data_IF_656327523745
#
_entry.id   IF_656327523745
#
_cell.length_a   1.000
_cell.length_b   1.000
_cell.length_c   1.000
_cell.angle_alpha   90.00
_cell.angle_beta   90.00
_cell.angle_gamma   90.00
#
_symmetry.space_group_name_H-M   'P 1'
#
loop_
_entity.id
_entity.type
_entity.pdbx_description
1 polymer ?
#
# COMPACT_ATOMS: atom_id res chain seq x y z
N UNK A 1 -11.48 1.28 6.67
CA UNK A 1 -10.73 0.69 8.44
C UNK A 1 -11.79 1.71 9.38
N UNK A 2 -12.51 0.85 10.71
CA UNK A 2 -13.77 1.75 11.17
C UNK A 2 -12.92 2.36 12.40
N UNK A 3 -12.18 1.61 13.17
CA UNK A 3 -11.34 2.02 14.72
C UNK A 3 -10.22 2.84 14.39
N UNK A 4 -10.63 4.17 15.26
CA UNK A 4 -10.47 5.23 15.41
C UNK A 4 -8.90 5.08 15.75
N UNK A 5 -8.14 4.67 16.76
CA UNK A 5 -6.88 3.90 16.86
C UNK A 5 -6.33 3.75 15.41
N UNK A 6 -6.40 2.49 14.70
CA UNK A 6 -6.13 1.80 13.18
C UNK A 6 -6.15 3.49 12.23
N UNK A 7 -6.81 4.37 12.27
CA UNK A 7 -7.38 5.82 11.70
C UNK A 7 -6.00 6.85 12.19
N UNK A 8 -5.76 6.55 13.29
CA UNK A 8 -4.68 7.11 13.45
C UNK A 8 -3.15 6.80 13.34
N UNK A 9 -2.84 5.70 13.64
CA UNK A 9 -1.80 4.80 13.01
C UNK A 9 -1.74 4.77 11.61
N UNK A 10 -2.83 5.23 10.72
CA UNK A 10 -2.54 5.18 9.47
C UNK A 10 -2.17 6.49 9.06
N UNK A 11 -2.56 7.58 9.70
CA UNK A 11 -2.07 8.81 9.91
C UNK A 11 -0.80 9.08 9.86
N UNK A 12 0.08 8.80 11.17
CA UNK A 12 0.66 8.62 11.48
C UNK A 12 1.83 8.07 10.42
N UNK A 13 1.86 6.99 9.84
CA UNK A 13 2.53 6.37 9.00
C UNK A 13 2.22 6.92 7.53
N UNK A 14 1.58 8.04 7.40
CA UNK A 14 1.60 8.58 6.12
C UNK A 14 2.11 10.10 6.49
N UNK A 15 2.09 10.35 7.73
CA UNK A 15 3.10 11.38 7.76
C UNK A 15 4.73 11.30 7.98
N UNK A 16 5.16 9.65 8.50
CA UNK A 16 6.21 9.30 9.01
C UNK A 16 6.69 9.34 7.35
N UNK A 17 5.98 8.57 6.51
CA UNK A 17 6.70 8.68 5.06
C UNK A 17 7.08 10.40 4.45
N UNK A 18 6.03 10.86 4.87
CA UNK A 18 6.50 12.19 4.25
C UNK A 18 7.82 13.63 4.54
N UNK A 19 7.66 12.69 5.97
CA UNK A 19 9.13 13.32 6.66
C UNK A 19 10.51 12.73 6.83
N UNK A 20 10.24 11.24 7.00
CA UNK A 20 11.59 10.08 7.00
C UNK A 20 11.70 9.61 5.54
N UNK A 21 10.78 9.55 4.99
CA UNK A 21 10.61 8.57 3.98
C UNK A 21 10.32 7.46 3.79
N UNK A 22 10.54 6.27 3.22
CA UNK A 22 10.60 4.68 3.76
C UNK A 22 11.79 3.87 4.68
N UNK A 23 11.12 3.97 5.80
CA UNK A 23 12.24 3.26 6.84
C UNK A 23 11.22 2.04 7.70
N UNK A 24 12.23 1.14 7.11
CA UNK A 24 11.64 -0.25 6.59
C UNK A 24 11.15 -0.73 7.58
N UNK A 25 12.43 -0.62 8.93
CA UNK A 25 11.66 -1.37 10.57
C UNK A 25 10.64 -1.06 10.81
N UNK A 26 10.56 0.89 10.86
CA UNK A 26 9.35 1.17 11.58
C UNK A 26 7.95 1.00 10.88
N UNK A 27 7.94 1.35 8.81
CA UNK A 27 6.81 0.97 8.52
C UNK A 27 6.37 -1.00 8.81
N UNK A 28 7.11 -1.32 8.32
CA UNK A 28 6.62 -2.85 8.96
C UNK A 28 6.03 -3.11 10.44
N UNK A 29 6.76 -2.39 10.84
CA UNK A 29 5.99 -3.09 12.76
C UNK A 29 4.80 -2.06 12.52
N UNK A 30 4.44 -0.78 12.20
CA UNK A 30 3.37 -0.28 12.07
C UNK A 30 2.72 -1.05 11.09
N UNK A 31 2.42 -1.46 10.23
CA UNK A 31 2.02 -2.31 9.21
C UNK A 31 1.55 -3.56 9.62
N UNK A 32 2.33 -4.09 10.70
CA UNK A 32 2.19 -5.51 11.13
C UNK A 32 0.56 -5.46 12.90
N UNK A 33 1.01 -4.01 12.83
CA UNK A 33 0.38 -3.67 14.04
C UNK A 33 -1.12 -3.17 13.76
N UNK A 34 -1.15 -2.11 12.18
CA UNK A 34 -2.52 -2.10 11.24
C UNK A 34 -3.37 -3.10 11.41
N UNK A 35 -2.66 -4.51 11.16
CA UNK A 35 -3.24 -5.98 10.78
C UNK A 35 -3.75 -6.08 11.59
N UNK A 36 -3.68 -6.26 13.23
CA UNK A 36 -4.62 -6.48 14.27
C UNK A 36 -5.63 -6.04 14.34
N UNK A 37 -5.69 -4.13 13.79
CA UNK A 37 -7.23 -3.71 13.80
C UNK A 37 -7.68 -4.11 12.41
N UNK A 38 -7.60 -4.92 11.27
CA UNK A 38 -7.90 -5.10 10.35
C UNK A 38 -8.59 -6.78 10.66
N UNK A 39 -8.14 -7.58 11.11
CA UNK A 39 -8.04 -8.84 11.81
C UNK A 39 -9.36 -8.83 12.87
N UNK A 40 -9.34 -7.47 13.53
CA UNK A 40 -10.80 -7.69 15.01
C UNK A 40 -11.76 -7.05 13.91
N UNK A 41 -11.67 -6.34 12.90
CA UNK A 41 -12.74 -5.47 12.17
C UNK A 41 -13.09 -6.67 11.32
N UNK A 42 -12.77 -8.20 10.94
CA UNK A 42 -13.25 -9.08 10.19
C UNK A 42 -12.91 -8.72 8.80
N UNK A 43 -12.03 -7.57 8.23
CA UNK A 43 -11.97 -7.36 6.95
C UNK A 43 -11.07 -8.40 6.21
N UNK A 44 -11.17 -9.37 5.82
CA UNK A 44 -10.04 -10.32 5.33
C UNK A 44 -9.83 -10.04 3.74
N UNK A 45 -9.91 -8.96 2.78
CA UNK A 45 -9.38 -8.17 1.94
C UNK A 45 -8.28 -7.79 2.47
N UNK A 46 -8.34 -6.56 3.69
CA UNK A 46 -7.25 -5.34 4.24
C UNK A 46 -6.45 -6.36 5.01
N UNK A 47 -6.82 -7.24 5.85
CA UNK A 47 -5.56 -8.37 6.47
C UNK A 47 -4.76 -8.81 5.44
N UNK A 48 -4.90 -8.91 4.28
CA UNK A 48 -4.41 -9.53 3.28
C UNK A 48 -3.54 -8.62 2.32
N UNK A 49 -4.02 -7.75 2.31
CA UNK A 49 -3.46 -6.04 1.50
C UNK A 49 -2.22 -5.56 2.80
N UNK A 50 -2.78 -5.53 4.11
CA UNK A 50 -1.38 -5.30 5.07
C UNK A 50 -0.49 -6.35 5.18
N UNK A 51 -0.83 -7.43 5.12
CA UNK A 51 0.40 -8.71 4.88
C UNK A 51 0.95 -8.61 4.18
N UNK A 52 0.41 -8.60 2.57
CA UNK A 52 1.36 -8.47 1.37
C UNK A 52 2.40 -7.44 1.17
N UNK A 53 1.81 -6.21 1.56
CA UNK A 53 2.54 -4.97 1.99
C UNK A 53 3.57 -4.88 2.73
N UNK A 54 3.45 -5.24 4.04
CA UNK A 54 4.56 -5.43 4.53
C UNK A 54 5.57 -6.35 4.35
N UNK A 55 5.21 -8.04 3.86
CA UNK A 55 6.32 -8.51 3.50
C UNK A 55 7.06 -8.22 2.29
N UNK A 56 6.67 -7.65 0.82
CA UNK A 56 7.30 -6.77 0.06
C UNK A 56 8.19 -5.87 0.53
N UNK A 57 7.43 -5.07 1.63
CA UNK A 57 8.57 -3.79 1.67
C UNK A 57 9.75 -4.63 2.21
N UNK A 58 9.69 -5.50 3.43
CA UNK A 58 10.80 -6.44 4.22
C UNK A 58 11.55 -7.03 3.26
N UNK A 59 11.04 -7.56 2.05
CA UNK A 59 11.60 -8.34 1.27
C UNK A 59 12.31 -7.49 0.21
N UNK A 60 12.04 -6.03 -0.14
CA UNK A 60 12.64 -5.51 -1.11
C UNK A 60 13.06 -4.18 -0.72
N UNK A 61 12.72 -3.81 0.48
CA UNK A 61 13.47 -2.64 0.56
C UNK A 61 12.57 -1.07 0.04
N UNK A 62 11.78 -1.66 -0.54
CA UNK A 62 11.22 -0.46 -1.55
C UNK A 62 9.55 -1.34 -1.31
N UNK A 63 8.61 -0.48 -1.81
CA UNK A 63 7.44 -0.86 -2.30
C UNK A 63 6.90 -1.12 -3.83
N UNK A 64 7.47 -0.07 -4.88
CA UNK A 64 7.96 -0.42 -5.86
C UNK A 64 6.17 -1.26 -6.98
N UNK A 65 4.89 -0.86 -6.15
CA UNK A 65 3.97 -0.88 -6.91
C UNK A 65 3.43 -0.06 -7.65
N UNK A 66 3.04 0.13 -8.93
CA UNK A 66 2.55 1.08 -9.08
C UNK A 66 1.15 1.31 -8.75
N UNK A 67 0.71 2.62 -9.08
CA UNK A 67 -1.06 2.60 -8.60
C UNK A 67 -1.88 2.22 -9.64
N UNK A 68 -2.65 1.33 -9.44
CA UNK A 68 -3.54 0.79 -10.37
C UNK A 68 -4.44 1.61 -10.85
N UNK A 69 -4.52 1.72 -12.15
CA UNK A 69 -5.26 3.09 -13.36
C UNK A 69 -6.07 1.71 -14.29
N UNK A 70 -7.26 2.51 -14.84
CA UNK A 70 -8.21 1.86 -15.42
C UNK A 70 -7.36 1.54 -16.99
N UNK A 71 -6.45 2.51 -17.62
CA UNK A 71 -5.93 2.64 -18.61
C UNK A 71 -5.28 1.75 -18.91
N UNK A 72 -5.38 1.34 -19.94
CA UNK A 72 -4.60 -0.17 -20.68
C UNK A 72 -3.34 0.10 -20.75
N UNK A 73 -2.46 -0.86 -20.04
CA UNK A 73 -0.84 -0.82 -20.57
C UNK A 73 -0.81 -1.53 -21.40
N UNK A 74 -0.09 -0.46 -22.34
CA UNK A 74 0.36 -0.52 -23.78
C UNK A 74 1.36 -1.78 -23.29
N UNK A 75 1.22 -2.90 -24.00
CA UNK A 75 2.47 -3.82 -23.72
C UNK A 75 3.34 -3.73 -24.77
N UNK A 76 4.22 -2.89 -24.59
CA UNK A 76 5.35 -2.73 -25.55
C UNK A 76 6.76 -3.07 -24.62
N UNK A 77 6.94 -3.82 -24.26
CA UNK A 77 8.13 -4.69 -23.88
C UNK A 77 8.70 -4.79 -22.29
N UNK A 78 9.68 -5.65 -22.12
CA UNK A 78 10.31 -5.88 -20.83
C UNK A 78 10.64 -4.25 -20.55
N UNK A 79 10.44 -3.54 -20.18
CA UNK A 79 10.93 -2.11 -19.21
C UNK A 79 9.72 -2.03 -18.06
N UNK A 80 10.11 -1.99 -16.70
CA UNK A 80 9.07 -1.46 -15.72
C UNK A 80 9.29 0.16 -15.86
N UNK A 81 7.85 0.56 -15.66
CA UNK A 81 8.00 2.15 -15.14
C UNK A 81 8.34 3.11 -16.44
N UNK A 82 7.60 3.59 -17.23
CA UNK A 82 7.57 5.17 -17.69
C UNK A 82 6.36 5.77 -17.40
N UNK A 83 6.16 6.78 -16.81
CA UNK A 83 5.58 7.90 -17.23
C UNK A 83 5.19 8.59 -16.43
N UNK A 84 5.53 8.63 -15.18
CA UNK A 84 5.34 10.41 -14.01
C UNK A 84 7.09 10.66 -13.61
N UNK A 85 7.20 11.62 -14.07
CA UNK A 85 8.41 12.30 -13.27
C UNK A 85 9.48 11.68 -12.50
N UNK A 86 10.09 11.15 -12.59
CA UNK A 86 11.59 11.83 -11.44
C UNK A 86 11.26 11.37 -9.85
N UNK A 87 11.70 10.61 -9.32
CA UNK A 87 12.49 10.76 -8.17
C UNK A 87 11.48 10.34 -6.39
N UNK A 88 11.23 9.23 -6.42
CA UNK A 88 11.16 8.19 -5.78
C UNK A 88 11.64 6.79 -5.76
N UNK A 89 13.53 6.53 -5.29
CA UNK A 89 13.15 5.27 -5.79
C UNK A 89 12.51 3.93 -5.00
N UNK A 90 11.72 4.13 -4.40
CA UNK A 90 10.49 3.63 -3.39
C UNK A 90 8.80 3.74 -3.65
N UNK A 91 8.71 4.27 -4.56
CA UNK A 91 7.39 4.45 -4.82
C UNK A 91 6.48 5.07 -3.66
N UNK A 92 6.95 6.28 -2.82
CA UNK A 92 6.00 6.84 -1.71
C UNK A 92 4.76 7.11 -1.94
N UNK A 93 4.32 7.35 -3.54
CA UNK A 93 3.05 8.00 -3.69
C UNK A 93 1.80 7.10 -3.69
N UNK A 94 2.65 5.82 -3.98
CA UNK A 94 2.00 4.64 -4.05
C UNK A 94 1.01 3.97 -3.05
N UNK A 95 2.42 4.16 -2.06
CA UNK A 95 2.29 3.64 -0.62
C UNK A 95 0.91 4.41 0.07
N UNK A 96 1.20 5.60 -0.24
CA UNK A 96 0.87 6.94 0.41
C UNK A 96 -0.91 6.18 -0.07
N UNK A 97 -1.24 6.11 -1.56
CA UNK A 97 -2.55 6.21 -2.16
C UNK A 97 -2.95 4.66 -1.36
N UNK A 98 -2.44 3.56 -1.46
CA UNK A 98 -2.70 2.07 -0.66
C UNK A 98 -2.97 2.74 0.38
N UNK A 99 -2.25 3.18 1.90
CA UNK A 99 -2.78 3.54 2.96
C UNK A 99 -3.80 4.28 2.98
N UNK A 100 -4.25 5.35 2.09
CA UNK A 100 -5.99 6.12 1.92
C UNK A 100 -6.68 5.03 1.56
N UNK A 101 -6.52 3.95 0.90
CA UNK A 101 -7.49 2.91 0.77
C UNK A 101 -7.59 2.24 1.82
N UNK A 102 -7.09 2.06 3.09
CA UNK A 102 -7.51 1.50 4.02
C UNK A 102 -8.16 2.29 4.93
N UNK A 103 -8.41 3.66 4.75
CA UNK A 103 -9.54 4.11 5.34
C UNK A 103 -10.81 4.19 5.12
N UNK A 104 -11.12 4.24 3.76
CA UNK A 104 -12.42 3.90 3.21
C UNK A 104 -12.45 2.41 2.37
N UNK A 105 -12.73 1.80 2.79
CA UNK A 105 -12.78 0.23 2.24
C UNK A 105 -14.02 -0.28 1.71
N UNK A 106 -15.14 0.78 1.95
CA UNK A 106 -16.74 0.51 1.58
C UNK A 106 -17.20 1.51 0.56
N UNK A 107 -15.91 2.09 0.16
CA UNK A 107 -16.02 2.68 -1.69
C UNK A 107 -15.83 1.32 -2.51
N UNK A 108 -16.47 1.16 -3.55
CA UNK A 108 -16.49 0.36 -4.23
C UNK A 108 -15.24 0.46 -5.14
N UNK A 109 -15.39 1.55 -5.75
CA UNK A 109 -13.32 2.00 -6.37
C UNK A 109 -12.43 1.47 -5.50
N UNK A 110 -12.36 2.00 -4.32
CA UNK A 110 -11.34 1.76 -3.04
C UNK A 110 -10.88 0.48 -3.01
N UNK A 111 -11.98 -0.48 -3.36
CA UNK A 111 -12.15 -1.94 -3.13
C UNK A 111 -11.71 -2.87 -4.01
N UNK A 112 -12.03 -2.15 -5.01
CA UNK A 112 -11.21 -2.85 -6.58
C UNK A 112 -9.81 -2.50 -6.55
N UNK A 113 -9.13 -1.20 -6.04
CA UNK A 113 -7.97 -0.66 -6.33
C UNK A 113 -7.06 -1.35 -5.10
N UNK A 114 -8.01 -2.03 -4.28
CA UNK A 114 -7.12 -2.39 -2.76
C UNK A 114 -6.80 -3.95 -3.51
N UNK A 115 -7.65 -4.88 -4.51
CA UNK A 115 -7.95 -6.24 -5.41
C UNK A 115 -6.67 -6.16 -5.90
N UNK A 116 -6.41 -5.25 -7.12
CA UNK A 116 -5.78 -5.07 -8.09
C UNK A 116 -3.98 -5.00 -7.45
N UNK A 117 -4.09 -4.22 -6.35
CA UNK A 117 -2.50 -3.87 -5.25
C UNK A 117 -2.86 -5.23 -4.87
N UNK A 118 -3.50 -6.28 -4.05
CA UNK A 118 -3.14 -7.23 -3.63
C UNK A 118 -2.85 -8.38 -4.73
N UNK A 119 -3.04 -8.06 -5.80
CA UNK A 119 -2.45 -9.01 -6.98
C UNK A 119 -1.80 -8.56 -7.59
N UNK A 120 -0.93 -7.16 -7.84
CA UNK A 120 0.48 -6.88 -8.64
C UNK A 120 1.67 -7.46 -6.84
N UNK A 121 0.97 -7.02 -6.02
CA UNK A 121 1.84 -7.60 -4.42
C UNK A 121 2.10 -9.37 -4.64
N UNK A 122 1.17 -9.83 -5.18
CA UNK A 122 1.36 -11.42 -5.39
C UNK A 122 2.41 -12.32 -6.58
N UNK A 123 2.43 -11.35 -7.34
CA UNK A 123 3.06 -11.34 -8.76
C UNK A 123 4.71 -10.62 -8.28
N UNK A 124 4.76 -9.82 -7.34
CA UNK A 124 5.65 -9.65 -7.64
C UNK A 124 6.91 -10.30 -6.68
#
# INVERSE_FOLDING_TARGET
MENANALKLIKKIQSDLISDGLVVENIVADLQKLREFALLEEKPVLVKSIRLAYEHIQNNKAFLIAIPSDEPIEEEGEEGATAVEKESKNDLESLQYLLSLYKDINNKHNLEDLKDYNNRLLDF
#
